data_IF_634875206903
#
_entry.id   IF_634875206903
#
_cell.length_a   1.000
_cell.length_b   1.000
_cell.length_c   1.000
_cell.angle_alpha   90.00
_cell.angle_beta   90.00
_cell.angle_gamma   90.00
#
_symmetry.space_group_name_H-M   'P 1'
#
loop_
_entity.id
_entity.type
_entity.pdbx_description
1 polymer ?
#
# COMPACT_ATOMS: atom_id res chain seq x y z
N UNK A 1 11.06 29.28 5.63
CA UNK A 1 11.83 28.57 4.87
C UNK A 1 10.37 27.99 4.51
N UNK A 2 10.48 27.16 3.41
CA UNK A 2 9.88 26.18 2.25
C UNK A 2 10.07 24.87 2.81
N UNK A 3 8.85 24.61 3.56
CA UNK A 3 8.35 22.91 3.98
C UNK A 3 9.31 22.60 3.02
N UNK A 4 10.20 20.75 3.50
CA UNK A 4 10.20 19.64 2.89
C UNK A 4 8.96 18.94 2.53
N UNK A 5 9.22 18.14 1.59
CA UNK A 5 7.61 17.65 1.13
C UNK A 5 8.13 15.95 0.42
N UNK A 6 6.88 15.42 1.70
CA UNK A 6 7.03 13.78 1.69
C UNK A 6 5.96 13.14 1.43
N UNK A 7 6.01 11.88 0.61
CA UNK A 7 4.57 11.25 0.52
C UNK A 7 4.48 9.79 1.08
N UNK A 8 3.57 9.48 1.74
CA UNK A 8 3.44 8.04 2.38
C UNK A 8 2.47 7.43 1.39
N UNK A 9 2.47 5.82 1.25
CA UNK A 9 1.64 5.19 1.23
C UNK A 9 1.04 4.73 2.42
N UNK A 10 -0.65 4.12 2.30
CA UNK A 10 -1.23 4.20 3.73
C UNK A 10 -1.28 2.76 4.34
N UNK A 11 -1.31 1.92 3.34
CA UNK A 11 -1.81 0.55 3.81
C UNK A 11 -0.45 -0.41 3.58
N UNK A 12 0.50 -0.28 4.86
CA UNK A 12 1.73 -1.28 4.98
C UNK A 12 2.60 0.15 5.96
N UNK A 13 3.04 1.70 5.75
CA UNK A 13 3.56 2.23 6.16
C UNK A 13 2.96 2.80 7.60
N UNK A 14 1.57 3.84 7.41
CA UNK A 14 0.69 4.07 8.20
C UNK A 14 -0.09 3.53 8.83
N UNK A 15 -0.82 2.34 8.44
CA UNK A 15 -1.69 1.68 8.23
C UNK A 15 -1.33 0.39 8.49
N UNK A 16 -1.62 -0.83 8.84
CA UNK A 16 -1.71 -2.57 9.07
C UNK A 16 -3.06 -2.80 8.18
N UNK A 17 -4.45 -2.12 8.40
CA UNK A 17 -5.60 -2.29 7.75
C UNK A 17 -5.34 -2.25 6.44
N UNK A 18 -5.71 -3.55 5.36
CA UNK A 18 -6.31 -3.84 4.31
C UNK A 18 -7.83 -3.33 4.16
N UNK A 19 -7.99 -2.21 4.07
CA UNK A 19 -9.84 -2.21 4.11
C UNK A 19 -10.51 -2.57 2.81
N UNK A 20 -10.16 -3.11 1.76
CA UNK A 20 -10.70 -3.69 0.67
C UNK A 20 -11.14 -5.28 1.50
N UNK A 21 -10.14 -5.79 1.82
CA UNK A 21 -10.29 -6.62 2.38
C UNK A 21 -10.77 -7.19 3.62
N UNK A 22 -10.92 -6.32 4.55
CA UNK A 22 -11.82 -5.97 5.88
C UNK A 22 -12.91 -6.04 5.33
N UNK A 23 -13.63 -5.50 4.31
CA UNK A 23 -15.10 -4.95 4.25
C UNK A 23 -15.53 -6.35 3.53
N UNK A 24 -14.50 -7.02 2.22
CA UNK A 24 -14.55 -8.26 2.00
C UNK A 24 -15.35 -9.27 3.38
N UNK A 25 -14.29 -8.94 4.18
CA UNK A 25 -14.91 -10.14 5.35
C UNK A 25 -16.08 -10.26 5.66
N UNK A 26 -16.34 -8.50 6.23
CA UNK A 26 -17.86 -8.57 6.78
C UNK A 26 -18.84 -8.05 5.96
N UNK A 27 -18.55 -8.81 4.64
CA UNK A 27 -19.69 -9.39 3.40
C UNK A 27 -20.62 -10.92 3.93
N UNK A 28 -19.39 -11.54 4.55
CA UNK A 28 -20.19 -12.85 4.98
C UNK A 28 -21.86 -13.23 5.75
N UNK A 29 -22.47 -12.37 6.73
CA UNK A 29 -23.32 -12.59 7.01
C UNK A 29 -24.40 -11.73 6.09
N UNK A 30 -24.16 -11.24 5.18
CA UNK A 30 -24.96 -10.43 4.00
C UNK A 30 -25.28 -11.36 3.09
N UNK A 31 -23.75 -12.13 2.69
CA UNK A 31 -23.90 -13.00 1.29
C UNK A 31 -24.18 -14.27 2.04
N UNK A 32 -24.39 -14.41 3.19
CA UNK A 32 -24.02 -16.08 3.56
C UNK A 32 -23.20 -17.05 3.25
N UNK A 33 -22.47 -16.47 3.19
CA UNK A 33 -20.75 -16.99 2.56
C UNK A 33 -20.15 -17.03 3.58
N UNK A 34 -19.03 -18.14 3.37
CA UNK A 34 -17.73 -18.37 4.17
C UNK A 34 -16.64 -18.16 3.41
N UNK A 35 -15.42 -18.15 3.66
CA UNK A 35 -14.16 -18.07 3.94
C UNK A 35 -13.74 -17.02 2.46
N UNK A 36 -14.62 -15.57 2.48
CA UNK A 36 -14.38 -14.46 2.24
C UNK A 36 -13.28 -14.13 1.78
N UNK A 37 -11.92 -14.42 3.11
CA UNK A 37 -10.81 -13.64 3.17
C UNK A 37 -10.13 -14.74 2.09
N UNK A 38 -10.37 -15.55 1.88
CA UNK A 38 -9.88 -16.73 0.57
C UNK A 38 -10.40 -15.88 -1.15
N UNK A 39 -12.10 -15.70 -0.83
CA UNK A 39 -12.60 -14.62 -2.53
C UNK A 39 -11.94 -13.74 -2.62
N UNK A 40 -11.04 -12.87 -1.57
CA UNK A 40 -10.63 -11.96 -2.01
C UNK A 40 -9.09 -12.06 -2.42
N UNK A 41 -8.56 -13.04 -1.79
CA UNK A 41 -7.40 -13.54 -2.39
C UNK A 41 -7.54 -13.66 -3.63
N UNK A 42 -8.30 -14.68 -3.86
CA UNK A 42 -8.33 -15.00 -5.46
C UNK A 42 -8.54 -13.60 -6.42
N UNK A 43 -9.00 -12.89 -6.07
CA UNK A 43 -9.48 -11.46 -7.13
C UNK A 43 -8.00 -10.68 -6.96
N UNK A 44 -7.20 -10.56 -5.69
CA UNK A 44 -6.16 -10.09 -5.22
C UNK A 44 -5.10 -10.81 -6.20
N UNK A 45 -4.77 -11.61 -6.15
CA UNK A 45 -4.15 -12.23 -7.25
C UNK A 45 -4.13 -12.41 -8.37
N UNK A 46 -6.00 -12.69 -9.00
CA UNK A 46 -6.34 -12.04 -10.24
C UNK A 46 -5.29 -10.68 -11.20
N UNK A 47 -5.71 -9.90 -9.71
CA UNK A 47 -5.32 -8.41 -10.28
C UNK A 47 -3.68 -8.29 -10.55
N UNK A 48 -3.02 -9.30 -9.57
CA UNK A 48 -1.13 -9.16 -9.81
C UNK A 48 -1.09 -9.86 -11.06
N UNK A 49 -1.90 -10.76 -11.45
CA UNK A 49 -1.38 -11.88 -12.48
C UNK A 49 -1.34 -10.61 -13.80
N UNK A 50 -2.97 -10.12 -14.00
CA UNK A 50 -3.40 -8.90 -15.16
C UNK A 50 -1.79 -8.05 -14.72
N UNK A 51 -1.24 -7.51 -13.65
CA UNK A 51 -0.03 -6.62 -13.99
C UNK A 51 1.05 -7.38 -14.16
N UNK A 52 1.38 -8.58 -13.60
CA UNK A 52 2.59 -9.64 -14.15
C UNK A 52 2.68 -9.95 -15.69
N UNK A 53 1.27 -10.13 -16.27
CA UNK A 53 1.02 -10.76 -17.76
C UNK A 53 0.49 -9.33 -18.64
N UNK A 54 0.90 -8.30 -18.93
CA UNK A 54 0.32 -7.24 -19.64
C UNK A 54 -0.04 -7.26 -20.98
N UNK A 55 0.63 -8.82 -21.61
CA UNK A 55 -0.16 -9.01 -22.86
C UNK A 55 -1.21 -9.70 -22.53
N UNK A 56 -2.10 -10.21 -21.83
CA UNK A 56 -3.66 -10.30 -21.29
C UNK A 56 -4.42 -8.72 -20.89
N UNK A 57 -3.65 -8.20 -20.67
CA UNK A 57 -4.12 -6.64 -20.67
C UNK A 57 -4.55 -6.16 -21.91
N UNK A 58 -4.12 -6.16 -22.96
CA UNK A 58 -3.83 -5.99 -24.56
C UNK A 58 -4.76 -6.47 -24.79
N UNK A 59 -4.91 -8.05 -24.91
CA UNK A 59 -5.75 -9.29 -25.22
C UNK A 59 -7.46 -8.75 -25.38
N UNK A 60 -7.42 -8.06 -23.91
CA UNK A 60 -8.77 -7.92 -22.98
C UNK A 60 -9.16 -6.80 -23.60
N UNK A 61 -8.37 -6.09 -24.01
CA UNK A 61 -8.57 -4.62 -24.29
C UNK A 61 -8.92 -3.48 -23.86
N UNK A 62 -8.20 -4.00 -22.57
CA UNK A 62 -8.28 -3.15 -20.88
C UNK A 62 -7.30 -1.59 -21.69
N UNK A 63 -8.21 -0.69 -21.32
CA UNK A 63 -7.79 0.49 -21.02
C UNK A 63 -6.67 0.94 -20.68
N UNK A 64 -7.31 0.80 -19.03
CA UNK A 64 -6.61 1.63 -18.18
C UNK A 64 -6.22 0.94 -17.06
N UNK A 65 -5.79 -0.45 -16.74
CA UNK A 65 -5.77 -0.88 -15.42
C UNK A 65 -4.26 -1.11 -14.51
N UNK A 66 -4.52 -0.94 -13.60
CA UNK A 66 -3.32 -0.56 -12.68
C UNK A 66 -3.74 -1.37 -11.41
N UNK A 67 -2.25 -1.53 -11.09
CA UNK A 67 -1.71 -2.63 -9.71
C UNK A 67 -2.67 -1.87 -8.68
N UNK A 68 -3.69 -3.10 -8.17
CA UNK A 68 -4.76 -2.48 -6.88
C UNK A 68 -5.74 -2.31 -7.77
N UNK A 69 -6.20 -2.62 -8.96
CA UNK A 69 -7.50 -2.57 -9.27
C UNK A 69 -8.42 -3.74 -8.88
N UNK A 70 -7.89 -4.72 -8.00
CA UNK A 70 -8.79 -5.59 -6.80
C UNK A 70 -10.14 -4.42 -6.27
N UNK A 71 -10.01 -3.11 -6.09
CA UNK A 71 -10.84 -2.69 -5.57
C UNK A 71 -11.87 -2.17 -6.38
N UNK A 72 -11.38 -2.09 -7.57
CA UNK A 72 -11.93 -1.56 -9.05
C UNK A 72 -12.99 -3.43 -9.27
N UNK A 73 -12.07 -4.40 -9.04
CA UNK A 73 -13.21 -5.40 -9.36
C UNK A 73 -14.09 -5.55 -8.37
N UNK A 74 -14.23 -5.44 -7.17
CA UNK A 74 -14.68 -5.77 -5.69
C UNK A 74 -16.00 -4.81 -5.85
N UNK A 75 -15.40 -3.07 -6.54
CA UNK A 75 -16.68 -2.12 -5.77
C UNK A 75 -18.21 -2.28 -6.26
N UNK A 76 -18.31 -3.35 -7.69
CA UNK A 76 -19.92 -3.21 -7.32
C UNK A 76 -20.90 -4.20 -6.61
N UNK A 77 -20.03 -4.93 -5.63
CA UNK A 77 -20.17 -5.77 -4.48
C UNK A 77 -20.30 -4.53 -3.22
N UNK A 78 -19.23 -3.98 -2.94
CA UNK A 78 -18.88 -3.12 -2.02
C UNK A 78 -20.72 -2.06 -1.78
N UNK A 79 -20.69 -1.10 -2.95
CA UNK A 79 -21.54 -0.05 -2.96
C UNK A 79 -23.12 -1.15 -3.21
N UNK A 80 -23.13 -2.33 -3.48
CA UNK A 80 -24.68 -2.84 -3.61
C UNK A 80 -24.61 -3.15 -1.52
N UNK A 81 -23.71 -3.64 -1.12
CA UNK A 81 -23.86 -4.33 0.59
C UNK A 81 -24.03 -3.05 1.30
N UNK A 82 -23.09 -2.01 1.04
CA UNK A 82 -22.78 -0.83 2.22
C UNK A 82 -23.06 0.26 1.56
N UNK A 83 -23.82 1.09 2.67
CA UNK A 83 -23.94 2.55 2.92
C UNK A 83 -22.24 3.20 3.07
N UNK A 84 -22.15 4.46 2.47
CA UNK A 84 -20.98 5.00 2.51
C UNK A 84 -20.88 5.74 4.11
N UNK A 85 -21.96 5.48 5.13
CA UNK A 85 -21.95 5.82 6.41
C UNK A 85 -21.13 4.51 7.18
N UNK A 86 -22.16 3.77 6.40
CA UNK A 86 -21.20 1.88 6.81
C UNK A 86 -19.88 1.88 6.74
N UNK A 87 -19.14 2.11 5.78
CA UNK A 87 -17.86 2.10 5.14
C UNK A 87 -16.92 2.87 6.30
N UNK A 88 -17.72 4.53 6.17
CA UNK A 88 -16.93 5.22 7.11
C UNK A 88 -16.82 4.40 9.00
N UNK A 89 -17.79 4.36 9.04
CA UNK A 89 -17.87 3.63 10.55
C UNK A 89 -16.83 2.26 11.01
N UNK A 90 -17.18 1.52 9.73
CA UNK A 90 -16.11 0.35 10.13
C UNK A 90 -14.48 0.78 9.89
N UNK A 91 -14.31 1.69 9.01
CA UNK A 91 -12.81 2.41 9.21
C UNK A 91 -12.36 3.45 10.32
N UNK A 92 -13.34 3.44 10.86
CA UNK A 92 -13.55 4.06 12.12
C UNK A 92 -12.66 3.12 13.65
N UNK A 93 -13.55 1.72 13.18
CA UNK A 93 -13.65 1.02 14.30
C UNK A 93 -12.61 0.35 13.78
N UNK A 94 -11.62 0.49 13.10
CA UNK A 94 -10.59 -0.62 12.60
C UNK A 94 -9.55 0.63 11.33
N UNK A 95 -9.12 1.87 12.49
CA UNK A 95 -7.92 1.98 11.69
C UNK A 95 -6.82 1.26 11.92
N UNK A 96 -6.57 0.78 12.48
CA UNK A 96 -5.13 -0.05 12.27
C UNK A 96 -3.87 0.92 12.12
N UNK A 97 -3.20 1.53 12.70
CA UNK A 97 -2.72 2.69 12.83
C UNK A 97 -1.08 1.62 12.95
N UNK A 98 -0.13 1.32 12.13
CA UNK A 98 1.53 0.76 12.74
C UNK A 98 2.05 1.63 13.88
N UNK A 99 2.55 0.81 14.47
CA UNK A 99 3.39 1.33 15.50
C UNK A 99 4.27 2.17 15.32
N UNK A 100 3.79 3.36 15.85
CA UNK A 100 4.96 5.03 15.56
C UNK A 100 4.09 5.41 14.55
N UNK A 101 3.41 5.67 13.74
CA UNK A 101 2.50 6.16 12.83
C UNK A 101 2.39 7.69 13.34
N UNK A 102 1.87 7.62 14.46
CA UNK A 102 1.43 9.26 15.05
C UNK A 102 2.50 9.51 15.73
N UNK A 103 3.37 8.86 15.67
CA UNK A 103 4.55 9.88 16.10
C UNK A 103 5.68 10.58 15.68
N UNK A 104 5.70 9.05 14.01
CA UNK A 104 6.51 9.66 12.86
C UNK A 104 5.99 11.44 12.49
N UNK A 105 3.98 10.99 11.80
CA UNK A 105 3.63 12.31 11.76
C UNK A 105 3.78 13.85 12.31
N UNK A 106 3.69 13.49 13.70
CA UNK A 106 3.73 14.27 14.43
C UNK A 106 5.53 15.18 14.52
N UNK A 107 6.03 14.20 14.48
CA UNK A 107 7.58 14.64 14.27
C UNK A 107 7.81 15.59 13.08
N UNK A 108 7.12 14.80 12.11
CA UNK A 108 7.69 15.49 10.81
C UNK A 108 6.25 16.71 9.75
N UNK A 109 5.26 16.88 10.94
CA UNK A 109 4.56 18.02 10.71
C UNK A 109 5.05 18.89 11.13
N UNK A 110 6.30 19.73 11.89
CA UNK A 110 7.18 21.10 12.28
C UNK A 110 7.71 21.35 10.62
N UNK A 111 8.39 20.32 10.22
CA UNK A 111 9.45 20.88 8.66
C UNK A 111 8.69 20.35 7.73
N UNK A 112 7.86 19.30 7.45
CA UNK A 112 7.08 18.61 6.32
C UNK A 112 6.18 19.25 6.05
N UNK A 113 6.14 18.86 4.80
CA UNK A 113 4.45 18.74 4.23
C UNK A 113 4.22 17.41 3.94
N UNK A 114 3.37 17.19 4.10
CA UNK A 114 2.98 15.56 4.29
C UNK A 114 2.05 15.11 3.49
N UNK A 115 2.07 14.10 2.40
CA UNK A 115 0.69 13.42 1.95
C UNK A 115 0.82 12.38 2.04
N UNK A 116 -0.66 11.61 1.86
CA UNK A 116 -0.82 10.38 1.85
C UNK A 116 -1.25 10.03 0.53
N UNK A 117 -0.82 8.90 -0.08
CA UNK A 117 -1.46 8.30 -1.49
C UNK A 117 -1.72 6.81 -1.47
N UNK A 118 -2.61 6.56 -1.40
CA UNK A 118 -3.07 5.12 -1.29
C UNK A 118 -4.31 4.90 -2.47
N UNK A 119 -4.34 3.65 -2.94
CA UNK A 119 -5.34 2.82 -3.78
C UNK A 119 -6.34 2.44 -2.50
N UNK A 120 -6.73 3.07 -1.06
CA UNK A 120 -7.79 2.59 -0.71
C UNK A 120 -8.74 3.78 -0.42
N UNK A 121 -10.34 3.18 -0.33
CA UNK A 121 -10.90 4.40 -0.76
C UNK A 121 -11.15 5.57 0.20
N UNK A 122 -12.18 6.45 -0.84
CA UNK A 122 -12.10 7.65 0.51
C UNK A 122 -12.47 7.67 1.54
N UNK A 123 -13.73 7.29 2.20
CA UNK A 123 -13.92 6.98 3.55
C UNK A 123 -13.04 6.42 4.31
N UNK A 124 -12.56 4.91 4.18
CA UNK A 124 -10.81 4.61 4.68
C UNK A 124 -10.07 5.58 4.72
N UNK A 125 -9.49 6.43 3.79
CA UNK A 125 -8.31 6.99 3.79
C UNK A 125 -8.76 8.20 4.46
N UNK A 126 -9.24 9.46 4.14
CA UNK A 126 -9.81 10.39 5.37
C UNK A 126 -10.01 9.80 6.54
N UNK A 127 -10.69 8.67 6.71
CA UNK A 127 -10.52 8.34 8.24
C UNK A 127 -9.08 8.35 8.79
N UNK A 128 -8.43 7.70 8.51
CA UNK A 128 -7.12 7.61 8.56
C UNK A 128 -6.56 8.81 8.65
N UNK A 129 -6.38 9.65 7.47
CA UNK A 129 -5.58 11.01 7.56
C UNK A 129 -5.96 12.17 8.89
N UNK A 130 -7.64 11.81 9.23
CA UNK A 130 -7.82 13.07 10.58
C UNK A 130 -6.96 12.04 11.88
N UNK A 131 -7.23 10.55 11.76
CA UNK A 131 -6.23 10.35 12.81
C UNK A 131 -4.53 10.63 13.07
N UNK A 132 -4.00 10.92 11.92
CA UNK A 132 -3.32 11.61 12.03
C UNK A 132 -2.55 12.89 11.82
N UNK A 133 -4.01 13.63 11.77
CA UNK A 133 -4.18 14.76 12.00
C UNK A 133 -3.00 15.52 10.38
N UNK A 134 -3.79 14.93 9.11
CA UNK A 134 -3.21 15.54 8.18
C UNK A 134 -4.04 15.81 7.09
N UNK A 135 -4.24 16.70 6.77
CA UNK A 135 -4.97 17.57 5.93
C UNK A 135 -5.44 16.89 4.47
N UNK A 136 -7.57 16.63 4.47
CA UNK A 136 -7.61 16.25 3.53
C UNK A 136 -7.31 16.30 2.50
N UNK A 137 -7.11 17.63 1.67
CA UNK A 137 -6.66 18.32 0.76
C UNK A 137 -4.91 17.74 0.23
N UNK A 138 -4.20 17.16 0.94
CA UNK A 138 -3.15 16.22 0.95
C UNK A 138 -3.40 14.95 0.74
N UNK A 139 -4.93 14.47 0.68
CA UNK A 139 -4.54 12.69 0.80
C UNK A 139 -5.11 12.20 -0.91
N UNK A 140 -4.34 11.86 -1.60
CA UNK A 140 -4.93 11.54 -2.93
C UNK A 140 -4.88 9.61 -2.78
N UNK A 141 -6.58 9.55 -3.05
CA UNK A 141 -7.22 8.33 -2.88
C UNK A 141 -8.03 7.90 -4.05
N UNK A 142 -8.77 7.04 -3.86
CA UNK A 142 -9.65 5.85 -4.73
C UNK A 142 -11.17 6.36 -4.25
N UNK A 143 -11.55 7.26 -4.97
CA UNK A 143 -12.53 7.72 -4.93
C UNK A 143 -13.85 6.58 -5.48
N UNK A 144 -14.96 6.01 -4.22
CA UNK A 144 -15.80 5.55 -4.09
C UNK A 144 -17.09 5.90 -3.90
N UNK A 145 -17.84 6.95 -4.76
CA UNK A 145 -19.15 7.21 -4.81
C UNK A 145 -20.56 6.03 -4.80
N UNK A 146 -20.94 6.07 -3.15
CA UNK A 146 -21.76 4.79 -3.35
C UNK A 146 -22.86 4.44 -3.87
N UNK A 147 -23.71 5.59 -4.44
CA UNK A 147 -24.64 6.25 -5.38
C UNK A 147 -24.68 5.63 -6.49
N UNK A 148 -23.36 5.07 -6.95
CA UNK A 148 -23.20 4.34 -8.08
C UNK A 148 -24.09 3.17 -8.15
N UNK A 149 -24.25 2.62 -7.54
CA UNK A 149 -25.25 1.39 -7.02
C UNK A 149 -26.43 1.49 -7.89
N UNK A 150 -26.93 2.75 -8.42
CA UNK A 150 -28.31 2.45 -9.02
C UNK A 150 -27.98 1.82 -10.66
N UNK A 151 -27.13 1.72 -10.89
CA UNK A 151 -26.33 0.94 -12.19
C UNK A 151 -26.58 -0.03 -11.85
N UNK A 152 -26.72 -0.93 -10.75
CA UNK A 152 -26.67 -2.31 -10.50
C UNK A 152 -28.01 -2.50 -10.38
N UNK A 153 -28.50 -3.71 -11.18
CA UNK A 153 -30.27 -3.77 -11.34
C UNK A 153 -29.98 -5.63 -10.98
N UNK A 154 -29.38 -6.33 -11.21
CA UNK A 154 -29.65 -7.50 -10.01
C UNK A 154 -28.18 -7.73 -9.96
N UNK A 155 -27.35 -7.58 -8.56
CA UNK A 155 -26.52 -8.06 -7.91
C UNK A 155 -26.24 -9.44 -7.31
N UNK A 156 -27.34 -9.92 -7.05
CA UNK A 156 -27.21 -11.46 -7.05
C UNK A 156 -27.11 -12.32 -8.16
N UNK A 157 -27.46 -12.62 -9.37
CA UNK A 157 -26.98 -12.82 -10.67
C UNK A 157 -25.93 -13.49 -11.07
N UNK A 158 -24.71 -11.53 -10.73
CA UNK A 158 -23.46 -11.79 -10.41
C UNK A 158 -22.50 -12.98 -9.60
N UNK A 159 -23.46 -12.36 -8.36
CA UNK A 159 -22.93 -13.00 -7.35
C UNK A 159 -22.85 -14.46 -7.51
N UNK A 160 -23.74 -15.02 -8.08
CA UNK A 160 -23.98 -16.56 -8.47
C UNK A 160 -23.38 -16.74 -9.21
N UNK A 161 -22.48 -16.10 -10.12
CA UNK A 161 -22.01 -16.29 -11.02
C UNK A 161 -20.12 -16.76 -10.53
N UNK A 162 -19.86 -15.39 -9.69
CA UNK A 162 -18.77 -14.84 -9.61
C UNK A 162 -17.79 -16.14 -8.17
N UNK A 163 -19.62 -16.04 -7.12
CA UNK A 163 -19.12 -16.99 -5.83
C UNK A 163 -19.27 -18.55 -6.34
N UNK A 164 -20.64 -18.32 -6.58
CA UNK A 164 -21.04 -20.06 -6.51
C UNK A 164 -20.69 -21.25 -7.56
N UNK A 165 -19.97 -20.27 -8.85
CA UNK A 165 -19.70 -21.20 -10.33
C UNK A 165 -17.85 -20.54 -9.90
N UNK A 166 -17.28 -19.28 -10.22
CA UNK A 166 -16.16 -19.39 -10.39
C UNK A 166 -15.23 -19.48 -9.20
N UNK A 167 -15.62 -18.92 -7.87
CA UNK A 167 -14.92 -18.91 -6.44
C UNK A 167 -15.12 -20.55 -6.16
N UNK A 168 -16.12 -21.06 -6.06
CA UNK A 168 -15.94 -22.84 -6.10
C UNK A 168 -15.60 -23.27 -6.94
N UNK A 169 -15.32 -22.90 -8.12
CA UNK A 169 -14.40 -23.73 -9.12
C UNK A 169 -12.64 -23.89 -8.53
N UNK A 170 -12.55 -22.69 -7.86
CA UNK A 170 -10.78 -22.58 -7.55
C UNK A 170 -10.80 -23.19 -6.54
N UNK A 171 -11.82 -22.96 -5.22
CA UNK A 171 -11.54 -23.74 -3.83
C UNK A 171 -11.88 -25.63 -4.26
N UNK A 172 -12.58 -26.04 -5.19
CA UNK A 172 -12.86 -27.33 -6.03
C UNK A 172 -11.04 -27.92 -6.61
N UNK A 173 -10.16 -26.54 -6.63
CA UNK A 173 -9.00 -26.84 -7.14
C UNK A 173 -7.58 -26.45 -6.58
N UNK A 174 -7.95 -26.75 -5.08
CA UNK A 174 -7.11 -26.55 -4.43
C UNK A 174 -6.24 -24.66 -4.28
N UNK A 175 -7.04 -23.99 -4.40
CA UNK A 175 -6.93 -22.98 -4.38
C UNK A 175 -6.04 -22.22 -5.99
N UNK A 176 -5.72 -23.05 -7.29
CA UNK A 176 -5.09 -22.51 -8.13
C UNK A 176 -5.94 -21.71 -8.95
N UNK A 177 -5.08 -20.42 -9.15
CA UNK A 177 -5.81 -19.03 -9.96
C UNK A 177 -5.90 -19.81 -11.58
N UNK A 178 -4.91 -20.46 -11.95
CA UNK A 178 -5.07 -20.77 -13.52
C UNK A 178 -6.01 -21.75 -13.96
N UNK A 179 -6.79 -22.40 -12.76
CA UNK A 179 -7.79 -23.09 -13.40
C UNK A 179 -9.41 -22.29 -13.63
N UNK A 180 -9.56 -20.88 -12.92
CA UNK A 180 -10.45 -19.77 -13.16
C UNK A 180 -9.66 -18.27 -13.85
N UNK A 181 -9.01 -18.40 -14.42
CA UNK A 181 -8.37 -16.89 -14.69
C UNK A 181 -9.14 -16.74 -16.02
N UNK A 182 -9.75 -17.62 -17.02
CA UNK A 182 -10.33 -17.56 -18.27
C UNK A 182 -12.00 -17.22 -17.86
N UNK A 183 -12.27 -17.78 -16.82
CA UNK A 183 -13.56 -17.09 -15.96
C UNK A 183 -13.74 -15.70 -15.72
N UNK A 184 -12.68 -15.37 -15.02
CA UNK A 184 -12.54 -14.19 -14.11
C UNK A 184 -12.32 -13.53 -15.39
N UNK A 185 -11.64 -13.73 -16.30
CA UNK A 185 -11.48 -12.66 -17.83
C UNK A 185 -12.65 -12.24 -18.59
N UNK A 186 -13.37 -13.47 -18.25
CA UNK A 186 -14.52 -13.78 -18.87
C UNK A 186 -15.93 -12.74 -18.32
N UNK A 187 -15.78 -12.52 -16.87
CA UNK A 187 -16.76 -11.73 -16.49
C UNK A 187 -16.47 -10.36 -15.84
N UNK A 188 -15.12 -10.27 -15.63
CA UNK A 188 -14.64 -8.56 -15.66
C UNK A 188 -14.87 -7.97 -16.77
N UNK A 189 -14.62 -8.46 -17.83
CA UNK A 189 -14.26 -7.96 -19.19
C UNK A 189 -14.27 -8.35 -20.41
N UNK A 190 -15.09 -9.37 -20.44
CA UNK A 190 -15.96 -9.92 -21.78
C UNK A 190 -17.47 -9.44 -21.96
N UNK A 191 -18.27 -9.56 -20.76
CA UNK A 191 -19.39 -9.71 -20.77
C UNK A 191 -19.77 -8.16 -20.15
N UNK A 192 -20.82 -7.56 -21.45
CA UNK A 192 -21.73 -6.23 -21.17
C UNK A 192 -22.33 -6.57 -20.09
N UNK A 193 -22.92 -6.01 -18.62
CA UNK A 193 -23.26 -6.45 -18.02
C UNK A 193 -23.25 -5.04 -16.76
N UNK A 194 -24.34 -4.76 -16.26
CA UNK A 194 -24.26 -3.96 -14.98
C UNK A 194 -23.11 -3.84 -14.43
N UNK A 195 -22.90 -5.05 -13.60
CA UNK A 195 -21.70 -5.00 -12.75
C UNK A 195 -20.28 -4.38 -13.47
N UNK A 196 -19.84 -4.85 -14.39
CA UNK A 196 -19.21 -4.11 -15.68
C UNK A 196 -18.94 -2.53 -15.48
N UNK A 197 -20.52 -2.41 -16.15
CA UNK A 197 -20.63 -0.80 -15.80
C UNK A 197 -20.83 0.01 -14.85
N UNK A 198 -20.49 -0.72 -13.40
CA UNK A 198 -20.12 0.24 -12.38
C UNK A 198 -19.09 0.11 -12.06
N UNK A 199 -18.25 -1.14 -12.11
CA UNK A 199 -16.59 -1.46 -12.23
C UNK A 199 -16.24 -0.60 -13.26
N UNK A 200 -16.22 0.04 -14.44
CA UNK A 200 -15.63 0.97 -14.82
C UNK A 200 -15.70 2.12 -14.84
N UNK A 201 -16.09 2.66 -13.65
CA UNK A 201 -16.53 4.04 -13.06
C UNK A 201 -15.88 4.26 -12.12
N UNK A 202 -14.90 2.79 -11.64
CA UNK A 202 -14.16 3.34 -10.50
C UNK A 202 -12.59 3.21 -10.81
N UNK A 203 -11.94 4.45 -10.16
CA UNK A 203 -9.93 4.92 -11.15
C UNK A 203 -9.36 4.30 -9.58
N UNK A 204 -8.94 3.56 -9.51
CA UNK A 204 -7.88 2.91 -8.75
C UNK A 204 -7.17 4.23 -8.86
N UNK A 205 -6.20 4.72 -7.68
CA UNK A 205 -5.10 5.29 -7.26
C UNK A 205 -3.81 4.02 -7.22
N UNK A 206 -3.69 3.44 -7.77
CA UNK A 206 -2.35 2.64 -8.02
C UNK A 206 -1.51 2.90 -9.20
N UNK A 207 -0.30 2.17 -9.06
CA UNK A 207 0.95 2.32 -9.95
C UNK A 207 0.79 4.05 -10.68
N UNK A 208 0.87 3.97 -12.35
CA UNK A 208 1.32 5.19 -12.84
C UNK A 208 0.18 6.25 -11.79
N UNK A 209 -0.78 5.81 -11.21
CA UNK A 209 -1.64 7.43 -10.82
C UNK A 209 -1.52 7.40 -9.32
N UNK A 210 -0.13 6.75 -8.74
CA UNK A 210 0.60 7.29 -7.68
C UNK A 210 1.28 7.72 -8.65
N UNK A 211 2.37 7.33 -9.79
CA UNK A 211 3.41 8.59 -9.74
C UNK A 211 2.77 9.90 -10.39
N UNK A 212 1.68 10.01 -10.86
CA UNK A 212 0.99 11.32 -11.50
C UNK A 212 0.81 11.81 -9.93
N UNK A 213 0.33 11.44 -8.96
CA UNK A 213 -0.38 12.17 -7.58
C UNK A 213 1.24 12.85 -7.21
N UNK A 214 2.13 12.59 -7.21
CA UNK A 214 3.31 12.78 -6.44
C UNK A 214 3.81 13.81 -7.70
N UNK A 215 4.04 13.86 -9.00
CA UNK A 215 3.89 14.92 -10.20
C UNK A 215 3.17 16.41 -10.06
N UNK A 216 1.41 15.67 -9.36
CA UNK A 216 0.93 16.63 -8.95
C UNK A 216 1.20 17.85 -7.66
N UNK A 217 1.71 16.91 -6.46
CA UNK A 217 1.71 17.29 -5.22
C UNK A 217 3.10 18.48 -5.61
N UNK A 218 4.08 17.69 -6.88
CA UNK A 218 5.73 18.47 -7.04
C UNK A 218 4.83 19.77 -7.27
N UNK A 219 4.14 19.76 -8.76
CA UNK A 219 3.80 21.01 -9.25
C UNK A 219 3.23 21.81 -8.28
N UNK A 220 2.00 21.21 -7.93
CA UNK A 220 0.97 22.22 -6.71
C UNK A 220 2.20 23.18 -5.60
N UNK A 221 2.69 22.82 -4.86
CA UNK A 221 4.10 23.05 -3.65
C UNK A 221 5.05 23.61 -4.42
N UNK A 222 5.13 23.88 -5.91
CA UNK A 222 6.43 24.11 -6.56
C UNK A 222 8.28 23.61 -6.36
N UNK A 223 7.81 22.40 -6.08
CA UNK A 223 9.00 21.45 -5.44
C UNK A 223 9.55 20.30 -5.76
N UNK A 224 10.74 20.29 -6.12
CA UNK A 224 11.55 19.13 -7.29
C UNK A 224 11.64 18.02 -6.69
N UNK A 225 11.04 16.79 -7.55
CA UNK A 225 10.97 15.29 -6.61
C UNK A 225 11.96 14.61 -6.65
N UNK A 226 13.39 15.29 -6.77
CA UNK A 226 14.96 14.88 -6.73
C UNK A 226 15.42 15.40 -5.16
N UNK A 227 14.30 16.26 -4.27
CA UNK A 227 14.45 16.78 -3.19
C UNK A 227 13.30 15.92 -2.15
N UNK A 228 12.20 15.30 -3.14
CA UNK A 228 11.63 14.30 -2.37
C UNK A 228 11.79 13.37 -1.30
N UNK A 229 10.94 13.03 -0.86
CA UNK A 229 10.76 11.69 0.27
C UNK A 229 9.35 10.72 -0.46
N UNK A 230 9.65 9.47 -0.73
CA UNK A 230 8.13 9.15 -0.68
C UNK A 230 8.66 7.31 -0.19
N UNK A 231 7.40 6.74 0.97
CA UNK A 231 7.37 5.99 1.33
C UNK A 231 6.39 4.69 0.77
N UNK A 232 6.98 4.04 0.39
CA UNK A 232 5.93 2.33 -0.74
C UNK A 232 6.28 1.10 0.29
N UNK A 233 5.25 0.18 -0.18
CA UNK A 233 5.19 -1.31 0.64
C UNK A 233 5.25 -2.21 -0.69
N UNK A 234 4.77 -1.88 -1.82
CA UNK A 234 4.21 -3.09 -2.42
C UNK A 234 4.29 -3.02 -3.72
N UNK A 235 3.31 -3.43 -4.77
CA UNK A 235 3.70 -3.31 -6.23
C UNK A 235 2.56 -1.80 -6.47
N UNK A 236 1.55 -1.86 -5.98
CA UNK A 236 0.80 -0.58 -6.30
C UNK A 236 1.59 0.82 -6.04
N UNK A 237 3.25 0.75 -5.40
CA UNK A 237 3.87 1.90 -5.19
C UNK A 237 4.99 1.85 -6.34
N UNK A 238 5.23 0.97 -7.11
CA UNK A 238 6.27 -0.01 -7.91
C UNK A 238 6.53 1.44 -8.76
N UNK A 239 5.50 2.51 -9.55
CA UNK A 239 5.93 3.55 -10.46
C UNK A 239 5.85 4.90 -9.41
N UNK A 240 5.44 4.91 -8.33
CA UNK A 240 5.85 6.21 -7.80
C UNK A 240 7.42 6.22 -7.25
N UNK A 241 7.69 5.24 -6.44
CA UNK A 241 8.92 4.92 -6.08
C UNK A 241 10.37 4.64 -7.24
N UNK A 242 10.14 4.02 -7.98
CA UNK A 242 10.81 4.20 -9.93
C UNK A 242 10.91 5.87 -9.72
N UNK A 243 10.01 6.31 -9.97
CA UNK A 243 10.02 8.16 -10.43
C UNK A 243 11.01 9.18 -9.57
N UNK A 244 10.85 8.93 -8.01
CA UNK A 244 11.49 9.41 -6.96
C UNK A 244 13.02 9.02 -7.27
N UNK A 245 13.10 7.22 -7.18
CA UNK A 245 14.51 7.13 -7.62
C UNK A 245 15.28 7.68 -8.52
N UNK A 246 14.54 7.39 -9.78
CA UNK A 246 15.30 7.98 -11.14
C UNK A 246 15.29 9.98 -11.26
N UNK A 247 14.33 10.49 -10.37
CA UNK A 247 15.02 11.76 -10.24
C UNK A 247 15.81 12.47 -9.48
N UNK A 248 16.45 11.52 -8.64
CA UNK A 248 17.06 11.74 -7.99
C UNK A 248 17.04 11.95 -6.04
N UNK A 249 15.60 11.78 -5.94
CA UNK A 249 14.94 11.87 -4.99
C UNK A 249 15.00 10.61 -3.58
N UNK A 250 14.49 10.33 -2.36
CA UNK A 250 14.30 9.22 -1.46
C UNK A 250 13.51 8.46 -1.56
N UNK A 251 13.77 7.20 -2.02
CA UNK A 251 12.60 6.48 -2.64
C UNK A 251 12.38 4.94 -1.76
N UNK A 252 11.87 4.92 -0.44
CA UNK A 252 11.85 4.11 0.74
C UNK A 252 10.92 3.05 0.59
N UNK A 253 11.30 1.80 0.77
CA UNK A 253 10.47 0.66 1.36
C UNK A 253 10.49 0.34 2.53
N UNK A 254 9.12 0.34 2.86
CA UNK A 254 9.25 0.31 4.46
C UNK A 254 8.18 -0.98 4.30
N UNK A 255 9.05 -2.09 5.28
CA UNK A 255 8.62 -3.20 5.51
C UNK A 255 7.81 -3.93 3.91
N UNK A 256 8.47 -4.04 3.09
CA UNK A 256 7.52 -4.25 1.50
C UNK A 256 8.40 -5.61 1.03
N UNK A 257 7.99 -5.77 -0.08
CA UNK A 257 7.95 -6.86 -1.09
C UNK A 257 8.79 -6.40 -2.35
N UNK A 258 8.73 -8.04 -2.96
CA UNK A 258 9.04 -8.10 -4.52
C UNK A 258 9.09 -7.13 -5.99
N UNK A 259 8.08 -6.59 -5.28
CA UNK A 259 7.96 -5.37 -5.95
C UNK A 259 8.16 -4.07 -5.93
N UNK A 260 8.09 -3.94 -4.48
CA UNK A 260 8.71 -2.51 -4.08
C UNK A 260 10.13 -2.19 -4.21
N UNK A 261 11.27 -3.36 -3.51
CA UNK A 261 12.31 -3.23 -3.46
C UNK A 261 13.34 -2.66 -4.55
N UNK A 262 12.59 -3.67 -5.58
CA UNK A 262 13.15 -3.09 -7.02
C UNK A 262 13.53 -1.71 -7.20
N UNK A 263 12.86 -1.13 -7.05
CA UNK A 263 12.14 0.03 -7.30
C UNK A 263 12.27 1.45 -6.46
N UNK A 264 13.19 1.47 -5.37
CA UNK A 264 13.28 1.75 -3.92
C UNK A 264 14.68 2.21 -4.14
N UNK A 265 15.52 2.99 -3.17
CA UNK A 265 16.95 3.17 -3.60
C UNK A 265 17.04 3.56 -1.95
N UNK A 266 16.04 3.13 -0.44
CA UNK A 266 16.69 2.90 0.58
C UNK A 266 15.56 1.36 1.10
N UNK A 267 16.12 0.75 1.71
CA UNK A 267 15.02 -0.22 2.66
C UNK A 267 15.19 -0.01 3.79
N UNK A 268 13.88 0.08 4.47
CA UNK A 268 13.92 0.34 6.00
C UNK A 268 12.86 -1.24 6.45
N UNK A 269 13.63 -2.12 7.54
CA UNK A 269 12.81 -2.90 8.00
C UNK A 269 12.71 -2.49 9.68
N UNK A 270 10.89 -2.48 10.28
CA UNK A 270 11.16 -2.12 11.25
C UNK A 270 9.76 -2.27 11.51
N UNK A 271 9.40 -2.35 12.74
CA UNK A 271 8.62 -2.94 13.71
C UNK A 271 7.29 -1.56 13.94
N UNK A 272 8.20 -0.23 13.82
CA UNK A 272 7.77 0.62 14.21
C UNK A 272 8.06 2.19 12.88
N UNK A 273 7.00 2.49 12.56
CA UNK A 273 7.31 3.70 11.26
C UNK A 273 8.55 4.90 11.85
N UNK A 274 8.34 4.96 13.34
CA UNK A 274 9.33 5.53 13.86
C UNK A 274 11.17 5.22 13.12
N UNK A 275 10.96 3.56 12.35
CA UNK A 275 12.45 3.63 12.05
C UNK A 275 12.77 4.35 10.60
N UNK A 276 11.66 4.89 10.12
CA UNK A 276 12.10 5.94 9.11
C UNK A 276 12.72 7.16 9.14
N UNK A 277 13.04 7.61 11.19
CA UNK A 277 12.51 8.93 10.97
C UNK A 277 14.52 9.29 11.22
N UNK A 278 15.25 8.34 10.83
CA UNK A 278 16.76 8.45 10.88
C UNK A 278 16.84 9.03 9.19
N UNK A 279 16.37 8.56 8.24
CA UNK A 279 16.08 9.07 6.76
C UNK A 279 15.87 10.43 6.99
N UNK A 280 14.92 10.84 7.64
CA UNK A 280 14.22 12.08 7.35
C UNK A 280 14.78 12.89 8.41
N UNK A 281 15.62 12.87 9.33
CA UNK A 281 16.54 13.56 9.74
C UNK A 281 18.23 13.48 9.12
N UNK A 282 18.03 13.19 8.67
CA UNK A 282 19.72 13.25 7.39
C UNK A 282 19.69 13.21 5.84
N UNK A 283 18.05 13.75 5.41
CA UNK A 283 18.04 13.82 4.15
C UNK A 283 19.19 14.27 3.25
N UNK A 284 20.00 15.78 3.76
CA UNK A 284 20.60 16.13 3.11
C UNK A 284 22.05 15.91 2.92
N UNK A 285 22.10 14.72 3.85
CA UNK A 285 23.75 13.88 4.00
C UNK A 285 23.42 12.25 4.19
N UNK A 286 22.24 12.06 2.95
CA UNK A 286 21.71 10.64 3.41
C UNK A 286 22.64 9.60 3.11
N UNK A 287 23.54 9.64 1.93
CA UNK A 287 24.50 8.86 1.81
C UNK A 287 25.65 8.17 2.21
N UNK A 288 26.06 9.85 3.24
CA UNK A 288 27.39 9.15 3.74
C UNK A 288 26.47 8.74 5.19
N UNK A 289 25.77 9.15 6.12
CA UNK A 289 25.01 8.59 6.74
C UNK A 289 24.67 6.88 6.67
N UNK A 290 24.06 6.53 5.62
CA UNK A 290 24.05 5.30 5.37
C UNK A 290 25.21 4.28 5.45
N UNK A 291 26.11 4.82 5.09
CA UNK A 291 27.18 4.16 5.12
C UNK A 291 27.99 4.28 6.40
N UNK A 292 27.66 4.97 6.99
CA UNK A 292 27.90 4.87 8.51
C UNK A 292 26.88 4.17 8.92
N UNK A 293 25.74 4.03 8.92
CA UNK A 293 24.68 3.12 9.74
C UNK A 293 24.78 1.85 9.08
N UNK A 294 25.22 1.42 8.15
CA UNK A 294 25.23 -0.17 7.19
C UNK A 294 26.71 -0.67 8.12
N UNK A 295 27.88 0.40 8.57
CA UNK A 295 29.10 -0.16 8.42
C UNK A 295 29.28 -0.39 10.12
N UNK A 296 28.02 -0.14 11.06
CA UNK A 296 28.38 0.15 12.62
C UNK A 296 27.26 -0.75 12.59
N UNK A 297 25.48 -1.00 11.93
CA UNK A 297 24.57 -2.16 12.32
C UNK A 297 24.92 -3.24 13.02
N UNK A 298 26.50 -4.18 12.71
CA UNK A 298 26.14 -5.18 13.43
C UNK A 298 27.07 -5.26 15.00
N UNK A 299 27.30 -4.07 15.40
CA UNK A 299 27.33 -3.55 16.56
C UNK A 299 26.43 -3.25 17.96
N UNK A 300 25.50 -3.08 17.12
CA UNK A 300 23.83 -2.35 17.92
C UNK A 300 22.72 -2.95 16.85
N UNK A 301 22.59 -3.64 16.39
CA UNK A 301 21.51 -4.67 15.15
C UNK A 301 20.46 -5.08 16.78
N UNK A 302 20.94 -5.59 17.72
CA UNK A 302 20.26 -6.26 18.65
C UNK A 302 20.20 -5.57 19.95
N UNK A 303 20.35 -4.34 20.48
CA UNK A 303 20.01 -3.57 21.19
C UNK A 303 20.35 -2.20 20.56
N UNK A 304 19.35 -0.91 21.41
CA UNK A 304 18.98 0.43 20.45
C UNK A 304 19.84 0.97 21.60
N UNK A 305 20.27 0.57 22.59
CA UNK A 305 21.48 1.24 23.75
C UNK A 305 22.61 1.82 23.18
N UNK A 306 23.16 0.45 21.77
CA UNK A 306 24.60 0.25 21.63
C UNK A 306 24.40 1.03 20.43
N UNK A 307 23.20 1.68 19.67
CA UNK A 307 23.05 3.28 18.59
C UNK A 307 24.07 4.32 19.51
N UNK A 308 24.97 4.41 18.57
CA UNK A 308 26.06 5.77 18.88
C UNK A 308 25.40 6.85 19.07
N UNK A 309 25.10 8.14 19.61
CA UNK A 309 24.47 9.38 19.70
C UNK A 309 25.55 9.90 18.47
N UNK A 310 26.25 9.74 17.70
CA UNK A 310 27.02 10.68 16.70
C UNK A 310 25.83 10.38 15.72
N UNK A 311 25.16 8.75 15.00
CA UNK A 311 24.05 8.59 14.44
C UNK A 311 23.05 9.18 14.12
N UNK A 312 22.19 8.93 14.90
CA UNK A 312 21.10 9.67 14.98
C UNK A 312 20.85 10.63 16.58
N UNK A 313 20.18 11.40 16.71
CA UNK A 313 19.96 12.14 17.49
C UNK A 313 19.33 11.83 18.98
N UNK A 314 19.57 11.88 20.21
CA UNK A 314 19.42 11.17 21.71
C UNK A 314 17.97 11.18 21.72
N UNK A 315 17.06 11.96 21.35
CA UNK A 315 15.36 11.57 21.37
C UNK A 315 15.07 10.48 20.31
N UNK A 316 15.27 10.33 19.02
CA UNK A 316 15.05 9.27 18.15
C UNK A 316 16.04 8.08 19.04
N UNK A 317 17.20 7.87 19.12
CA UNK A 317 17.34 6.73 20.29
C UNK A 317 16.61 6.42 21.53
N UNK A 318 15.77 7.11 22.50
CA UNK A 318 15.66 7.29 23.63
C UNK A 318 14.36 6.31 23.21
N UNK A 319 13.68 7.22 22.28
CA UNK A 319 12.30 6.31 21.71
C UNK A 319 12.60 5.10 21.48
N UNK A 320 13.71 4.34 20.22
CA UNK A 320 14.19 3.34 20.16
C UNK A 320 14.40 2.40 21.01
N UNK A 321 15.11 3.03 22.10
CA UNK A 321 15.69 2.60 23.81
C UNK A 321 14.09 2.30 24.27
N UNK A 322 13.13 2.94 24.50
CA UNK A 322 11.99 2.55 25.03
C UNK A 322 11.12 1.95 24.18
N UNK A 323 10.95 1.70 23.00
CA UNK A 323 9.73 0.99 21.89
C UNK A 323 10.81 -0.69 21.73
N UNK A 324 12.17 -0.96 22.19
CA UNK A 324 12.89 -2.26 22.10
C UNK A 324 13.04 -2.12 20.80
N UNK A 325 13.40 -1.84 19.83
CA UNK A 325 13.88 -2.27 17.99
C UNK A 325 14.71 -1.24 17.81
N UNK A 326 15.47 -1.71 17.08
CA UNK A 326 16.38 -1.55 16.12
C UNK A 326 15.88 -1.49 14.52
N UNK A 327 15.83 -0.09 13.84
CA UNK A 327 15.38 -0.51 12.29
C UNK A 327 16.24 -0.79 11.66
N UNK A 328 16.03 -2.08 10.49
CA UNK A 328 17.61 -1.95 9.53
C UNK A 328 17.06 -1.43 8.78
N UNK A 329 18.10 -0.89 8.34
CA UNK A 329 18.12 0.14 6.94
C UNK A 329 19.39 -0.68 6.05
N UNK A 330 18.79 -0.60 4.95
CA UNK A 330 19.89 -0.92 3.71
C UNK A 330 19.99 0.36 2.32
N UNK A 331 20.96 0.04 2.01
CA UNK A 331 21.21 0.98 0.65
C UNK A 331 21.35 0.40 -0.02
N UNK A 332 20.16 0.68 -1.03
CA UNK A 332 19.52 -0.43 -2.40
C UNK A 332 20.54 0.18 -3.47
N UNK A 333 20.69 1.82 -3.36
CA UNK A 333 21.93 2.56 -4.99
C UNK A 333 23.01 1.43 -5.42
N UNK A 334 23.45 0.80 -4.40
CA UNK A 334 24.70 0.10 -5.07
C UNK A 334 24.30 -1.95 -4.48
N UNK A 335 23.23 -2.02 -4.02
CA UNK A 335 23.11 -3.35 -3.51
C UNK A 335 23.37 -4.16 -5.08
N UNK A 336 23.51 -5.61 -4.58
CA UNK A 336 23.84 -6.69 -5.10
C UNK A 336 22.91 -7.33 -5.45
N UNK A 337 22.45 -7.97 -6.86
CA UNK A 337 21.34 -9.02 -6.42
C UNK A 337 20.98 -10.06 -5.32
N UNK A 338 22.00 -10.60 -4.65
CA UNK A 338 21.98 -11.58 -3.58
C UNK A 338 21.27 -10.65 -2.42
N UNK A 339 22.32 -9.48 -2.30
CA UNK A 339 21.79 -8.38 -1.39
C UNK A 339 19.91 -7.65 -1.25
N UNK A 340 19.49 -7.59 -2.66
CA UNK A 340 18.42 -7.32 -2.44
C UNK A 340 17.45 -8.24 -2.33
N UNK A 341 17.95 -9.87 -2.71
CA UNK A 341 17.16 -10.90 -2.14
C UNK A 341 17.18 -10.63 -0.70
N UNK A 342 18.14 -10.85 -0.11
CA UNK A 342 18.05 -10.52 1.33
C UNK A 342 17.12 -9.35 2.08
N UNK A 343 17.08 -8.28 1.05
CA UNK A 343 16.27 -7.72 2.03
C UNK A 343 15.09 -7.68 1.77
N UNK A 344 14.93 -8.36 0.52
CA UNK A 344 13.21 -8.47 0.36
C UNK A 344 12.58 -9.56 1.18
N UNK A 345 13.58 -10.53 1.69
CA UNK A 345 13.21 -11.77 2.60
C UNK A 345 12.69 -11.19 4.21
N UNK A 346 13.52 -10.38 4.53
CA UNK A 346 13.98 -9.98 5.24
C UNK A 346 12.84 -8.67 5.78
N UNK A 347 12.11 -8.60 4.78
CA UNK A 347 11.63 -7.35 4.84
C UNK A 347 10.16 -7.87 4.90
N UNK A 348 9.75 -9.01 3.36
CA UNK A 348 8.82 -9.83 3.79
C UNK A 348 8.47 -10.58 5.24
N UNK A 349 9.22 -10.61 6.27
CA UNK A 349 9.23 -11.68 7.53
C UNK A 349 8.46 -10.26 8.58
N UNK A 350 8.97 -8.85 8.30
CA UNK A 350 8.69 -7.82 9.60
C UNK A 350 7.19 -7.66 9.11
N UNK A 351 6.61 -7.45 7.71
CA UNK A 351 5.48 -7.29 6.92
C UNK A 351 4.57 -8.19 7.64
N UNK A 352 4.88 -9.35 7.50
CA UNK A 352 3.78 -10.59 8.38
C UNK A 352 3.58 -10.59 9.75
N UNK A 353 4.95 -10.21 10.02
CA UNK A 353 4.78 -9.81 11.66
C UNK A 353 4.60 -8.79 12.07
N UNK A 354 4.32 -7.12 11.63
CA UNK A 354 3.46 -6.04 11.79
C UNK A 354 2.19 -6.31 11.30
N UNK A 355 1.18 -6.94 9.87
CA UNK A 355 0.34 -7.32 9.35
C UNK A 355 -0.20 -7.84 9.88
N UNK A 356 0.19 -9.09 10.15
CA UNK A 356 -0.31 -10.44 10.36
C UNK A 356 -0.62 -11.14 8.91
N UNK A 357 -2.06 -11.23 9.02
CA UNK A 357 -2.63 -11.78 7.35
C UNK A 357 -2.73 -10.99 6.60
N UNK A 358 -2.63 -9.90 6.56
CA UNK A 358 -2.59 -8.70 5.86
C UNK A 358 -1.01 -8.42 4.66
N UNK A 359 0.03 -8.83 5.78
CA UNK A 359 1.27 -9.14 4.96
C UNK A 359 1.21 -10.04 3.96
N UNK A 360 0.05 -11.57 3.43
CA UNK A 360 0.12 -12.10 2.99
C UNK A 360 -0.83 -11.61 1.86
N UNK A 361 -1.47 -10.64 1.18
CA UNK A 361 -1.86 -9.93 0.25
C UNK A 361 -0.86 -9.32 -0.26
N UNK A 362 -0.99 -9.11 -1.63
CA UNK A 362 0.09 -8.51 -2.58
C UNK A 362 1.42 -9.20 -2.75
#
# INVERSE_FOLDING_TARGET
>A
MTLNVCAFDMEGPLSFTDFAAEICKLLGPRLKYERLDEFFQMVSNYDDYLIETPGIIKELGIKSYEPGDTLKLLAPIYVSFFTDGELVEISKKKIGLIPGSNETINRLKRDWNISIISTSYTQHAHNVARELGIPLDHVYCTALDVSIKSGIENIEEHLQVLIETIFRKYLDKDSQLEVVIDDLNHFFWKTDSDYVKVMDKIFVRGGHRKEAAVEEISKKLNYPISDMIATGDSITDKDMLRRLNEEGGIAITFNGNQYSVPHANIAVTSPNLMGVMAIFMNKENIWDFLADWEAQYPAFADDPKSIPERIIDKSLKEYFVQNNFVPRIDNLKKASAEKREEVIKVQKAMRKEVRGWFGALG
#
